data_IF_225687037930
#
_entry.id   IF_225687037930
#
_cell.length_a   1.000
_cell.length_b   1.000
_cell.length_c   1.000
_cell.angle_alpha   90.00
_cell.angle_beta   90.00
_cell.angle_gamma   90.00
#
_symmetry.space_group_name_H-M   'P 1'
#
loop_
_entity.id
_entity.type
_entity.pdbx_description
1 polymer ?
#
# COMPACT_ATOMS: atom_id res chain seq x y z
N UNK A 1 8.96 20.41 -5.22
CA UNK A 1 8.65 19.07 -4.91
C UNK A 1 8.09 19.21 -3.31
N UNK A 2 6.90 18.41 -3.16
CA UNK A 2 6.04 18.07 -1.46
C UNK A 2 7.01 18.02 -0.45
N UNK A 3 6.96 18.53 0.37
CA UNK A 3 8.08 18.54 2.08
C UNK A 3 7.72 17.48 2.66
N UNK A 4 8.57 16.66 3.14
CA UNK A 4 8.50 15.13 3.57
C UNK A 4 7.91 15.10 4.63
N UNK A 5 7.51 16.63 5.44
CA UNK A 5 6.40 16.55 6.18
C UNK A 5 5.07 16.51 5.59
N UNK A 6 4.69 16.71 4.76
CA UNK A 6 3.03 16.75 4.15
C UNK A 6 3.24 15.51 3.26
N UNK A 7 4.22 14.38 3.23
CA UNK A 7 4.15 13.09 2.58
C UNK A 7 3.21 11.87 3.50
N UNK A 8 2.16 11.61 2.58
CA UNK A 8 0.96 10.38 3.41
C UNK A 8 1.97 9.63 4.09
N UNK A 9 1.55 9.59 4.92
CA UNK A 9 1.88 8.17 6.08
C UNK A 9 0.46 7.16 6.44
N UNK A 10 0.30 5.98 5.91
CA UNK A 10 -0.60 5.14 5.59
C UNK A 10 -0.18 3.79 6.81
N UNK A 11 -1.22 3.38 7.88
CA UNK A 11 -1.16 2.24 8.42
C UNK A 11 -1.77 1.48 7.80
N UNK A 12 -1.45 0.61 8.73
CA UNK A 12 -2.30 -1.01 7.66
C UNK A 12 -3.61 -1.37 8.62
N UNK A 13 -3.46 -1.04 9.87
CA UNK A 13 -5.34 -0.51 10.31
C UNK A 13 -6.26 -0.10 9.29
N UNK A 14 -5.64 1.16 8.66
CA UNK A 14 -6.38 1.85 7.23
C UNK A 14 -6.51 1.51 6.35
N UNK A 15 -5.99 0.51 5.76
CA UNK A 15 -5.66 -0.20 4.80
C UNK A 15 -6.98 -1.59 4.61
N UNK A 16 -6.93 -2.13 6.38
CA UNK A 16 -7.86 -3.15 6.27
C UNK A 16 -9.15 -2.63 6.67
N UNK A 17 -9.52 -1.51 6.73
CA UNK A 17 -10.65 -0.97 6.65
C UNK A 17 -11.26 -0.45 5.11
N UNK A 18 -10.61 -0.16 4.50
CA UNK A 18 -11.27 0.56 3.43
C UNK A 18 -10.38 -0.82 2.17
N UNK A 19 -10.20 -1.96 2.48
CA UNK A 19 -9.89 -2.99 1.58
C UNK A 19 -10.38 -4.11 1.34
N UNK A 20 -10.78 -4.57 0.13
CA UNK A 20 -11.44 -5.85 0.26
C UNK A 20 -10.19 -6.79 -0.57
N UNK A 21 -10.43 -8.46 -0.12
CA UNK A 21 -10.01 -9.05 -0.78
C UNK A 21 -9.41 -9.12 -2.27
N UNK A 22 -8.32 -8.94 -2.62
CA UNK A 22 -7.46 -8.78 -3.76
C UNK A 22 -7.45 -7.67 -4.67
N UNK A 23 -8.00 -6.41 -3.83
CA UNK A 23 -8.18 -4.86 -3.94
C UNK A 23 -6.57 -4.40 -4.31
N UNK A 24 -6.38 -3.65 -4.98
CA UNK A 24 -4.98 -3.04 -5.50
C UNK A 24 -4.88 -1.33 -4.91
N UNK A 25 -4.02 -1.42 -4.17
CA UNK A 25 -3.93 0.27 -3.54
C UNK A 25 -2.94 0.45 -3.42
N UNK A 26 -2.92 1.95 -4.03
CA UNK A 26 -2.00 3.18 -4.59
C UNK A 26 -1.75 3.79 -3.05
N UNK A 27 -0.16 3.89 -2.48
CA UNK A 27 -0.15 5.36 -1.32
C UNK A 27 0.80 5.95 -1.78
N UNK A 28 0.48 7.21 -1.88
CA UNK A 28 2.28 8.28 -2.53
C UNK A 28 2.38 8.51 -1.38
N UNK A 29 2.83 7.51 -0.57
CA UNK A 29 3.76 8.52 0.60
C UNK A 29 4.55 6.59 1.30
N UNK A 30 4.85 7.00 2.86
CA UNK A 30 5.14 5.39 3.18
C UNK A 30 4.02 4.73 4.43
N UNK A 31 4.21 3.39 3.80
CA UNK A 31 3.37 2.43 4.80
C UNK A 31 4.30 2.24 5.59
N UNK A 32 3.45 2.21 7.48
CA UNK A 32 3.65 1.72 8.43
C UNK A 32 3.39 0.46 8.82
N UNK A 33 3.88 -0.13 9.60
CA UNK A 33 3.14 -1.36 10.19
C UNK A 33 2.61 -1.22 11.72
N UNK A 34 1.91 -0.45 11.67
CA UNK A 34 0.73 -0.46 12.59
C UNK A 34 -0.47 -0.65 12.37
N UNK A 35 -0.85 -2.20 13.36
CA UNK A 35 -2.41 -2.75 13.07
C UNK A 35 -2.08 -4.07 12.11
N UNK A 36 -2.97 -4.41 11.58
CA UNK A 36 -3.61 -6.36 11.03
C UNK A 36 -3.57 -6.19 10.17
N UNK A 37 -3.41 -7.00 8.53
CA UNK A 37 -4.19 -7.21 7.72
C UNK A 37 -4.84 -8.73 7.53
N UNK A 38 -5.96 -8.70 7.67
CA UNK A 38 -6.60 -10.19 7.48
C UNK A 38 -6.68 -10.42 5.94
N UNK A 39 -6.90 -9.90 5.18
CA UNK A 39 -7.56 -10.30 3.55
C UNK A 39 -5.91 -9.95 2.32
N UNK A 40 -5.37 -10.67 1.62
CA UNK A 40 -4.56 -10.48 0.99
C UNK A 40 -5.03 -9.56 -0.10
N UNK A 41 -4.17 -8.27 0.05
CA UNK A 41 -4.04 -7.07 -0.69
C UNK A 41 -2.85 -7.34 -1.42
N UNK A 42 -3.18 -6.11 -2.67
CA UNK A 42 -1.73 -5.42 -3.18
C UNK A 42 -1.85 -4.20 -3.12
N UNK A 43 -0.54 -3.79 -2.50
CA UNK A 43 -0.18 -2.43 -1.75
C UNK A 43 0.77 -2.28 -2.79
N UNK A 44 1.02 -1.06 -3.51
CA UNK A 44 1.74 -0.13 -4.23
C UNK A 44 2.39 1.26 -3.15
N UNK A 45 3.59 0.95 -3.22
CA UNK A 45 3.77 2.50 -2.22
C UNK A 45 5.21 3.04 -2.69
N UNK A 46 5.85 4.29 -2.48
CA UNK A 46 6.88 4.71 -2.57
C UNK A 46 8.09 4.03 -1.64
N UNK A 47 7.64 3.66 -0.35
CA UNK A 47 8.41 3.57 0.68
C UNK A 47 7.04 2.19 2.01
N UNK A 48 8.33 1.39 2.28
CA UNK A 48 7.45 0.39 3.33
C UNK A 48 8.63 0.70 4.69
N UNK A 49 7.75 0.27 5.60
CA UNK A 49 8.88 0.29 6.62
C UNK A 49 8.50 -1.52 6.92
N UNK A 50 9.81 -2.01 7.01
CA UNK A 50 9.78 -3.26 7.30
C UNK A 50 9.11 -4.39 8.11
N UNK A 51 8.65 -3.97 8.92
CA UNK A 51 7.39 -4.59 9.68
C UNK A 51 5.92 -4.29 8.99
N UNK A 52 6.25 -3.45 7.88
CA UNK A 52 4.30 -3.43 7.30
C UNK A 52 4.96 -4.50 6.01
N UNK A 53 6.09 -4.73 5.30
CA UNK A 53 6.37 -5.46 4.52
C UNK A 53 5.83 -7.35 4.94
N UNK A 54 7.20 -7.07 6.24
CA UNK A 54 6.16 -8.61 6.77
C UNK A 54 5.19 -8.87 7.19
N UNK A 55 4.28 -8.11 7.94
CA UNK A 55 2.71 -8.22 7.62
C UNK A 55 1.89 -8.46 6.56
N UNK A 56 2.11 -7.64 5.44
CA UNK A 56 1.55 -8.02 4.16
C UNK A 56 1.88 -9.22 3.34
N UNK A 57 3.34 -9.74 3.65
CA UNK A 57 3.47 -11.02 3.10
C UNK A 57 2.91 -12.36 3.64
N UNK A 58 2.52 -11.95 5.21
CA UNK A 58 1.63 -12.98 6.40
C UNK A 58 0.78 -13.04 5.89
N UNK A 59 -0.04 -11.95 5.76
CA UNK A 59 -1.32 -11.61 4.77
C UNK A 59 -1.38 -12.41 3.64
N UNK A 60 -0.16 -12.87 2.76
CA UNK A 60 -0.49 -13.54 1.10
C UNK A 60 -0.63 -12.24 0.40
N UNK A 61 -0.74 -10.98 0.60
CA UNK A 61 -0.53 -10.09 0.08
C UNK A 61 0.70 -9.55 -0.77
N UNK A 62 0.68 -8.90 -1.44
CA UNK A 62 1.67 -8.48 -2.61
C UNK A 62 2.33 -6.74 -2.20
N UNK A 63 3.44 -6.83 -1.76
CA UNK A 63 4.02 -5.47 -2.04
C UNK A 63 4.40 -5.40 -3.28
N UNK A 64 4.24 -4.17 -3.95
CA UNK A 64 4.90 -3.59 -4.87
C UNK A 64 5.21 -2.37 -4.89
N UNK A 65 6.81 -1.96 -5.41
CA UNK A 65 6.94 -0.08 -5.71
C UNK A 65 6.41 0.23 -6.32
N UNK A 66 6.11 1.61 -6.18
CA UNK A 66 5.02 2.41 -7.12
C UNK A 66 5.46 2.57 -8.53
N UNK A 67 6.95 2.34 -8.58
CA UNK A 67 7.70 2.55 -10.19
C UNK A 67 6.84 1.38 -11.38
N UNK A 68 6.86 -0.11 -10.52
CA UNK A 68 6.57 -1.27 -11.02
C UNK A 68 4.80 -1.48 -10.88
N UNK A 69 4.30 -1.04 -10.36
CA UNK A 69 2.93 -0.76 -10.73
C UNK A 69 2.26 0.52 -11.58
N UNK A 70 3.16 1.58 -11.88
CA UNK A 70 3.46 2.42 -13.33
C UNK A 70 3.27 1.55 -14.45
N UNK A 71 4.30 0.41 -14.73
CA UNK A 71 4.80 -0.40 -15.71
C UNK A 71 3.49 -1.72 -15.58
N UNK A 72 2.97 -2.06 -14.96
CA UNK A 72 2.20 -3.14 -15.11
C UNK A 72 0.94 -2.69 -15.58
N UNK A 73 0.19 -1.57 -15.01
CA UNK A 73 -0.83 -0.95 -14.65
C UNK A 73 -0.75 0.54 -15.57
N UNK A 74 -0.37 0.21 -16.85
CA UNK A 74 -0.27 1.78 -17.45
C UNK A 74 -2.39 2.67 -17.04
N UNK A 75 -2.90 1.96 -17.44
CA UNK A 75 -4.14 2.73 -17.45
C UNK A 75 -5.33 2.59 -15.72
N UNK A 76 -4.47 2.36 -14.91
CA UNK A 76 -5.06 2.51 -13.57
C UNK A 76 -6.09 1.92 -13.19
N UNK A 77 -6.69 1.24 -14.18
CA UNK A 77 -8.12 0.49 -14.04
C UNK A 77 -8.16 -0.10 -12.52
N UNK A 78 -9.18 -0.16 -11.73
CA UNK A 78 -9.56 -0.52 -10.28
C UNK A 78 -8.57 -0.16 -9.21
N UNK A 79 -8.39 1.34 -9.07
CA UNK A 79 -6.25 1.42 -7.67
C UNK A 79 -7.15 1.91 -7.03
N UNK A 80 -7.49 1.52 -5.77
CA UNK A 80 -7.68 2.63 -4.65
C UNK A 80 -6.50 3.47 -3.98
N UNK A 81 -6.76 4.58 -4.29
CA UNK A 81 -5.71 5.51 -4.05
C UNK A 81 -6.08 5.73 -2.09
N UNK A 82 -5.33 5.43 -1.55
CA UNK A 82 -5.12 5.53 0.05
C UNK A 82 -4.46 6.47 0.29
N UNK A 83 -4.87 7.83 0.91
CA UNK A 83 -4.10 9.38 1.49
C UNK A 83 -4.00 9.46 2.45
#
# INVERSE_FOLDING_TARGET
>A
AKPKRKRVAVNLNRLNRHTQKNDVVVVPGKVLGAGKIDHPITVAALAFSEKAREKILAARGKCLPLFKLIKKNPKGSNVKLIG
#
